data_IF_884951914900
#
_entry.id   IF_884951914900
#
_cell.length_a   1.000
_cell.length_b   1.000
_cell.length_c   1.000
_cell.angle_alpha   90.00
_cell.angle_beta   90.00
_cell.angle_gamma   90.00
#
_symmetry.space_group_name_H-M   'P 1'
#
loop_
_entity.id
_entity.type
_entity.pdbx_description
1 polymer ?
#
# COMPACT_ATOMS: atom_id res chain seq x y z
N UNK A 1 6.10 1.71 -2.38
CA UNK A 1 5.71 0.12 -3.32
C UNK A 1 4.48 0.04 -2.26
N UNK A 2 3.57 -0.66 -3.02
CA UNK A 2 2.73 -2.02 -2.54
C UNK A 2 3.37 -3.48 -3.70
N UNK A 3 4.15 -4.48 -2.74
CA UNK A 3 4.84 -5.23 -3.32
C UNK A 3 3.71 -6.33 -3.36
N UNK A 4 3.67 -7.54 -4.68
CA UNK A 4 2.91 -8.43 -4.94
C UNK A 4 3.86 -9.47 -5.44
N UNK A 5 3.82 -10.90 -5.35
CA UNK A 5 4.37 -11.92 -5.98
C UNK A 5 3.65 -13.10 -6.19
N UNK A 6 3.81 -13.89 -6.91
CA UNK A 6 3.70 -14.98 -7.36
C UNK A 6 4.14 -16.43 -7.27
N UNK A 7 5.07 -15.96 -6.51
CA UNK A 7 6.07 -17.26 -5.98
C UNK A 7 7.57 -17.15 -7.42
N UNK A 8 7.31 -16.24 -8.63
CA UNK A 8 8.27 -16.34 -9.63
C UNK A 8 8.69 -14.65 -10.04
N UNK A 9 7.23 -14.35 -10.00
CA UNK A 9 7.41 -12.83 -10.55
C UNK A 9 7.43 -11.82 -9.15
N UNK A 10 8.20 -10.99 -9.03
CA UNK A 10 7.78 -9.62 -8.06
C UNK A 10 7.94 -8.43 -8.27
N UNK A 11 6.41 -7.74 -8.49
CA UNK A 11 5.83 -6.99 -9.22
C UNK A 11 5.90 -5.84 -7.97
N UNK A 12 6.73 -4.45 -7.82
CA UNK A 12 6.78 -2.88 -7.01
C UNK A 12 5.73 -2.40 -7.83
N UNK A 13 4.32 -1.77 -6.98
CA UNK A 13 3.38 -0.93 -7.51
C UNK A 13 3.56 0.54 -6.97
N UNK A 14 3.98 1.51 -7.15
CA UNK A 14 4.30 3.00 -7.23
C UNK A 14 2.86 3.49 -6.86
N UNK A 15 2.76 4.57 -5.80
CA UNK A 15 2.29 5.43 -5.69
C UNK A 15 1.98 5.82 -6.66
N UNK A 16 0.95 6.78 -7.19
CA UNK A 16 0.79 7.60 -7.93
C UNK A 16 1.46 8.93 -8.38
N UNK A 17 1.49 9.62 -9.16
CA UNK A 17 2.67 11.34 -8.64
C UNK A 17 1.26 12.31 -8.37
N UNK A 18 1.94 12.63 -7.02
CA UNK A 18 1.20 13.73 -6.10
C UNK A 18 0.28 13.18 -5.10
N UNK A 19 0.25 11.72 -5.21
CA UNK A 19 -0.34 11.05 -4.07
C UNK A 19 0.45 9.92 -3.30
N UNK A 20 1.40 10.47 -2.92
CA UNK A 20 2.46 9.22 -2.19
C UNK A 20 2.35 9.42 -1.05
N UNK A 21 1.32 10.59 -0.05
CA UNK A 21 1.56 11.06 1.41
C UNK A 21 0.02 10.43 1.38
N UNK A 22 -0.74 9.78 0.53
CA UNK A 22 -2.75 9.20 0.67
C UNK A 22 -2.47 8.71 1.35
N UNK A 23 -1.78 8.46 2.95
CA UNK A 23 -1.62 7.23 3.75
C UNK A 23 -2.40 7.69 4.69
N UNK A 24 -3.09 6.86 5.37
CA UNK A 24 -4.08 6.61 6.89
C UNK A 24 -3.13 5.24 7.81
N UNK A 25 -2.70 5.49 9.08
CA UNK A 25 -3.21 4.48 9.96
C UNK A 25 -4.28 4.17 10.52
N UNK A 26 -4.64 2.97 10.24
CA UNK A 26 -5.54 2.11 11.15
C UNK A 26 -5.11 1.64 12.20
N UNK A 27 -5.76 1.81 13.45
CA UNK A 27 -5.24 1.49 15.21
C UNK A 27 -6.61 1.64 16.26
N UNK A 28 -6.42 0.53 16.86
CA UNK A 28 -7.27 0.55 17.98
C UNK A 28 -6.52 1.60 18.82
N UNK A 29 -5.38 1.57 18.98
CA UNK A 29 -4.20 2.62 19.79
C UNK A 29 -3.94 3.67 19.19
N UNK A 30 -3.80 4.87 19.73
CA UNK A 30 -3.28 6.29 19.48
C UNK A 30 -1.99 6.33 19.28
N UNK A 31 -0.98 4.84 19.04
CA UNK A 31 0.32 5.30 19.51
C UNK A 31 0.76 4.71 18.29
N UNK A 32 2.14 4.81 17.67
CA UNK A 32 3.22 4.12 16.92
C UNK A 32 4.04 3.52 17.91
N UNK A 33 4.89 2.71 17.08
CA UNK A 33 5.86 1.43 17.40
C UNK A 33 6.49 1.81 18.94
N UNK A 34 7.59 3.81 18.58
CA UNK A 34 8.02 3.99 19.25
C UNK A 34 7.77 5.10 20.30
N UNK A 35 6.50 5.52 19.58
CA UNK A 35 6.48 7.14 19.78
C UNK A 35 4.63 7.34 19.70
N UNK A 36 4.52 8.60 20.14
CA UNK A 36 2.91 8.83 20.32
C UNK A 36 2.63 9.20 19.16
N UNK A 37 1.13 9.68 18.68
CA UNK A 37 1.11 10.41 17.36
C UNK A 37 0.67 11.87 18.27
N UNK A 38 0.96 12.94 17.19
CA UNK A 38 1.39 14.44 17.53
C UNK A 38 -0.34 14.64 17.77
N UNK A 39 -0.43 15.82 18.39
CA UNK A 39 -1.70 16.73 18.69
C UNK A 39 -2.16 16.73 17.05
N UNK A 40 -1.65 17.23 16.67
CA UNK A 40 -2.18 17.87 15.31
C UNK A 40 -2.55 16.72 14.31
N UNK A 41 -1.97 15.19 14.45
CA UNK A 41 -2.03 14.22 13.85
C UNK A 41 -3.43 13.45 14.68
N UNK A 42 -3.71 13.74 15.49
CA UNK A 42 -4.95 13.39 16.48
C UNK A 42 -6.16 14.23 16.05
N UNK A 43 -5.87 15.71 15.71
CA UNK A 43 -6.93 16.53 15.57
C UNK A 43 -8.17 15.41 14.24
N UNK A 44 -7.25 14.94 13.69
CA UNK A 44 -7.56 14.44 11.91
C UNK A 44 -8.41 13.33 12.28
N UNK A 45 -8.26 12.61 13.17
CA UNK A 45 -8.56 11.30 13.15
C UNK A 45 -10.28 11.26 13.08
N UNK A 46 -10.82 10.22 12.28
CA UNK A 46 -11.60 9.58 12.12
C UNK A 46 -11.77 8.31 12.50
N UNK A 47 -13.46 7.64 12.63
CA UNK A 47 -13.51 6.46 12.96
C UNK A 47 -13.71 5.58 11.70
N UNK A 48 -13.49 4.38 11.34
CA UNK A 48 -13.20 3.58 10.49
C UNK A 48 -14.40 2.51 10.94
N UNK A 49 -15.07 2.16 9.89
CA UNK A 49 -15.81 0.48 9.83
C UNK A 49 -14.55 -0.27 10.11
N UNK A 50 -15.60 -1.43 10.61
CA UNK A 50 -14.90 -2.65 11.14
C UNK A 50 -14.01 -3.41 9.67
N UNK A 51 -12.60 -4.12 9.40
CA UNK A 51 -12.51 -4.73 9.01
C UNK A 51 -12.42 -6.23 9.26
N UNK A 52 -12.73 -6.91 8.39
CA UNK A 52 -13.37 -8.40 8.25
C UNK A 52 -12.21 -8.54 9.54
N UNK A 53 -10.77 -8.38 9.54
CA UNK A 53 -10.32 -8.92 10.86
C UNK A 53 -9.99 -8.63 11.75
N UNK A 54 -11.03 -7.57 12.21
CA UNK A 54 -11.37 -6.86 13.23
C UNK A 54 -12.50 -6.82 14.55
N UNK A 55 -12.96 -8.08 14.01
CA UNK A 55 -14.02 -9.07 14.85
C UNK A 55 -15.25 -8.08 15.53
N UNK A 56 -15.81 -7.13 14.22
CA UNK A 56 -16.70 -5.76 14.57
C UNK A 56 -16.27 -4.58 15.32
N UNK A 57 -14.73 -4.14 15.44
CA UNK A 57 -14.20 -3.31 16.34
C UNK A 57 -14.16 -2.35 15.19
N UNK A 58 -14.60 -1.30 15.46
CA UNK A 58 -14.01 -0.05 14.67
C UNK A 58 -12.65 0.56 15.11
N UNK A 59 -11.99 0.95 14.11
CA UNK A 59 -10.84 1.34 14.61
C UNK A 59 -10.48 2.56 13.66
N UNK A 60 -9.92 4.05 14.64
CA UNK A 60 -9.27 4.83 14.57
C UNK A 60 -8.60 5.14 13.01
N UNK A 61 -8.86 6.13 12.40
CA UNK A 61 -7.98 6.77 11.01
C UNK A 61 -7.83 7.78 11.46
N UNK A 62 -6.51 7.60 10.91
CA UNK A 62 -5.50 8.24 11.68
C UNK A 62 -4.81 9.13 10.00
N UNK A 63 -5.22 10.17 9.44
CA UNK A 63 -4.51 10.77 8.34
C UNK A 63 -2.64 10.80 8.68
N UNK A 64 -1.67 10.35 7.89
CA UNK A 64 -0.49 10.37 8.03
C UNK A 64 -0.13 12.16 7.53
N UNK A 65 0.74 12.43 8.52
CA UNK A 65 1.13 13.82 8.12
C UNK A 65 3.05 13.79 7.70
N UNK A 66 3.48 12.43 7.56
CA UNK A 66 4.90 11.72 7.22
C UNK A 66 4.63 12.04 6.14
N UNK A 67 5.81 12.75 5.66
CA UNK A 67 6.13 12.90 3.83
C UNK A 67 7.44 12.35 3.69
N UNK A 68 7.22 11.49 2.80
CA UNK A 68 8.05 10.01 2.36
C UNK A 68 8.93 11.11 0.83
N UNK A 69 10.22 11.91 1.04
CA UNK A 69 10.84 12.35 0.12
C UNK A 69 11.34 11.03 -0.65
N UNK A 70 10.50 11.10 -1.92
CA UNK A 70 11.42 10.30 -2.75
C UNK A 70 11.01 8.95 -3.03
N UNK A 71 9.79 8.60 -2.76
CA UNK A 71 9.21 7.50 -2.41
C UNK A 71 8.70 7.17 -3.95
N UNK A 72 8.70 7.79 -4.99
CA UNK A 72 8.27 7.36 -6.26
C UNK A 72 9.50 7.46 -7.45
N UNK A 73 10.74 7.48 -6.97
CA UNK A 73 12.07 7.32 -8.03
C UNK A 73 11.94 6.55 -8.92
N UNK A 74 11.24 5.66 -8.72
CA UNK A 74 11.71 4.40 -9.48
C UNK A 74 10.44 4.07 -10.18
N UNK A 75 9.20 4.38 -10.19
CA UNK A 75 7.97 4.27 -10.40
C UNK A 75 7.66 2.62 -10.53
N UNK A 76 7.02 1.82 -11.33
CA UNK A 76 6.45 0.44 -11.01
C UNK A 76 7.79 -0.30 -11.29
N UNK A 77 8.02 -1.63 -10.78
CA UNK A 77 9.11 -2.51 -10.55
C UNK A 77 8.78 -3.51 -11.16
N UNK A 78 9.01 -5.06 -12.01
CA UNK A 78 8.81 -6.07 -12.28
C UNK A 78 9.83 -6.70 -12.11
N UNK A 79 10.13 -8.19 -11.39
CA UNK A 79 11.32 -8.84 -11.41
C UNK A 79 11.48 -9.78 -11.83
N UNK A 80 11.79 -11.05 -12.32
CA UNK A 80 11.84 -12.45 -12.52
C UNK A 80 12.72 -13.31 -12.24
N UNK A 81 12.44 -13.65 -10.81
CA UNK A 81 13.16 -14.46 -9.46
C UNK A 81 13.85 -15.35 -9.70
N UNK A 82 13.47 -15.81 -10.95
CA UNK A 82 14.23 -17.36 -11.65
C UNK A 82 15.70 -16.61 -12.55
N UNK A 83 15.64 -15.68 -13.06
CA UNK A 83 16.97 -14.92 -13.62
C UNK A 83 17.42 -13.74 -13.18
N UNK A 84 16.71 -13.12 -12.25
CA UNK A 84 17.01 -12.13 -10.97
C UNK A 84 16.84 -12.61 -9.48
N UNK A 85 17.02 -13.29 -8.60
CA UNK A 85 16.75 -13.85 -7.55
C UNK A 85 17.27 -12.60 -6.18
N UNK A 86 18.41 -11.46 -6.86
CA UNK A 86 18.65 -10.18 -6.45
C UNK A 86 17.71 -9.49 -6.46
N UNK A 87 17.06 -9.01 -7.50
CA UNK A 87 16.13 -7.96 -8.02
C UNK A 87 16.95 -7.06 -8.41
N UNK A 88 18.16 -7.15 -9.07
CA UNK A 88 19.06 -5.90 -9.61
C UNK A 88 18.68 -5.36 -11.07
N UNK A 89 17.93 -6.16 -11.58
CA UNK A 89 17.35 -5.56 -13.07
C UNK A 89 16.23 -5.64 -13.53
N UNK A 90 15.38 -4.87 -13.06
CA UNK A 90 13.54 -4.75 -13.71
C UNK A 90 13.75 -5.38 -15.05
N UNK A 91 12.47 -5.97 -15.44
CA UNK A 91 11.85 -6.18 -16.46
C UNK A 91 10.73 -5.31 -17.11
N UNK A 92 10.76 -5.73 -18.55
CA UNK A 92 9.52 -4.62 -19.19
C UNK A 92 8.57 -6.43 -19.87
N UNK A 93 7.34 -6.51 -18.77
CA UNK A 93 6.64 -7.47 -19.40
C UNK A 93 5.41 -7.11 -19.33
N UNK A 94 4.87 -6.63 -20.67
CA UNK A 94 2.99 -6.24 -20.24
C UNK A 94 2.21 -7.10 -19.36
N UNK A 95 2.41 -8.35 -20.19
CA UNK A 95 1.29 -9.65 -19.81
C UNK A 95 1.89 -10.04 -18.41
N UNK A 96 2.65 -9.52 -18.25
CA UNK A 96 2.72 -10.44 -16.67
C UNK A 96 2.82 -9.03 -16.06
N UNK A 97 2.97 -8.30 -15.96
CA UNK A 97 2.93 -6.69 -15.11
C UNK A 97 1.31 -6.92 -15.16
N UNK A 98 0.18 -7.33 -16.05
CA UNK A 98 -1.11 -6.98 -16.17
C UNK A 98 -2.08 -8.21 -14.51
N UNK A 99 -1.30 -9.21 -15.35
CA UNK A 99 -1.79 -10.35 -14.67
C UNK A 99 -0.97 -10.62 -12.78
N UNK A 100 -0.21 -9.30 -12.85
CA UNK A 100 0.60 -9.27 -11.53
C UNK A 100 -0.25 -8.39 -10.67
N UNK A 101 -0.67 -7.01 -11.81
CA UNK A 101 -1.53 -6.04 -11.00
C UNK A 101 -3.22 -6.60 -10.38
N UNK A 102 -3.49 -8.00 -11.62
CA UNK A 102 -4.98 -8.59 -11.18
C UNK A 102 -4.45 -9.01 -9.98
N UNK A 103 -3.85 -9.61 -9.49
CA UNK A 103 -3.35 -10.26 -8.65
C UNK A 103 -3.53 -9.27 -7.45
N UNK A 104 -3.08 -8.54 -7.34
CA UNK A 104 -2.52 -7.60 -6.44
C UNK A 104 -3.80 -6.82 -6.04
N UNK A 105 -4.76 -6.47 -6.99
CA UNK A 105 -6.01 -6.06 -6.74
C UNK A 105 -6.89 -6.91 -6.39
N UNK A 106 -6.56 -8.43 -6.57
CA UNK A 106 -7.67 -9.24 -5.52
C UNK A 106 -7.10 -9.60 -4.36
N UNK A 107 -5.57 -9.12 -4.17
CA UNK A 107 -5.48 -9.62 -2.86
C UNK A 107 -5.73 -8.45 -1.70
N UNK A 108 -5.70 -7.06 -2.52
CA UNK A 108 -5.99 -6.01 -1.68
C UNK A 108 -7.55 -6.21 -1.30
N UNK A 109 -8.43 -6.53 -1.79
CA UNK A 109 -9.68 -6.62 -1.93
C UNK A 109 -9.91 -7.77 -0.65
N UNK A 110 -9.05 -9.22 -1.00
CA UNK A 110 -9.20 -10.03 0.41
C UNK A 110 -9.10 -10.11 1.54
N UNK A 111 -7.47 -8.69 1.92
CA UNK A 111 -7.63 -8.10 2.65
C UNK A 111 -8.03 -6.60 3.29
N UNK A 112 -9.45 -6.42 2.70
CA UNK A 112 -9.98 -5.51 3.29
C UNK A 112 -9.44 -3.68 3.12
N UNK A 113 -8.28 -3.84 1.69
CA UNK A 113 -7.90 -2.56 1.91
C UNK A 113 -8.54 -1.51 1.49
N UNK A 114 -8.27 -0.90 2.41
CA UNK A 114 -8.98 0.73 2.08
C UNK A 114 -9.18 0.80 0.71
N UNK A 115 -10.45 1.78 0.49
CA UNK A 115 -10.39 2.42 -1.16
C UNK A 115 -9.74 3.41 -1.53
N UNK A 116 -9.25 4.14 -0.20
CA UNK A 116 -7.76 4.92 -0.63
C UNK A 116 -6.41 4.61 -1.38
N UNK A 117 -6.40 3.21 -0.72
CA UNK A 117 -5.24 2.59 -1.24
C UNK A 117 -5.24 2.37 -2.89
N UNK A 118 -6.50 1.78 -2.98
CA UNK A 118 -6.69 1.77 -4.59
C UNK A 118 -6.39 3.13 -5.03
N UNK A 119 -7.37 4.15 -4.73
CA UNK A 119 -7.00 5.92 -5.48
C UNK A 119 -5.67 6.17 -5.53
N UNK A 120 -4.72 6.09 -4.66
CA UNK A 120 -3.86 6.17 -4.21
C UNK A 120 -2.25 5.27 -5.29
N UNK A 121 -2.98 4.17 -5.96
CA UNK A 121 -1.86 3.51 -6.72
C UNK A 121 -2.55 3.38 -7.77
N UNK A 122 -3.50 3.80 -7.83
CA UNK A 122 -4.08 3.90 -9.45
C UNK A 122 -4.75 2.78 -9.83
N UNK A 123 -5.68 2.14 -9.22
CA UNK A 123 -5.90 0.59 -9.08
C UNK A 123 -7.65 0.73 -9.20
N UNK A 124 -8.15 -0.28 -10.01
CA UNK A 124 -9.69 0.16 -9.99
C UNK A 124 -10.28 -1.29 -8.67
N UNK A 125 -11.28 -0.61 -8.64
CA UNK A 125 -12.00 -1.42 -7.38
C UNK A 125 -12.97 -2.75 -7.97
#
# INVERSE_FOLDING_TARGET
>A
HVNVTDGRYVYMRAALPGRENDIANYTLMPIKMNTRFDVAELQSLTLSPPFSFTKGVKTLRIPSREKYPGINRTGHLLFDLHTDPQQLTPIDDKEVEERMIALLVRLLKESDAPAEQFIRLGLTL
#
